data_IF_082145992834
#
_entry.id   IF_082145992834
#
_cell.length_a   1.000
_cell.length_b   1.000
_cell.length_c   1.000
_cell.angle_alpha   90.00
_cell.angle_beta   90.00
_cell.angle_gamma   90.00
#
_symmetry.space_group_name_H-M   'P 1'
#
loop_
_entity.id
_entity.type
_entity.pdbx_description
1 polymer ?
#
# COMPACT_ATOMS: atom_id res chain seq x y z
N UNK A 1 43.43 -9.04 18.02
CA UNK A 1 41.82 -8.82 17.48
C UNK A 1 41.70 -7.34 17.72
N UNK A 2 41.10 -6.43 16.84
CA UNK A 2 40.52 -5.71 17.16
C UNK A 2 38.83 -5.72 18.02
N UNK A 3 38.69 -5.00 19.36
CA UNK A 3 37.75 -4.84 19.76
C UNK A 3 37.06 -3.74 19.37
N UNK A 4 35.88 -4.22 18.39
CA UNK A 4 34.80 -3.37 18.22
C UNK A 4 34.12 -2.70 19.58
N UNK A 5 34.36 -1.94 19.99
CA UNK A 5 33.54 -0.94 21.08
C UNK A 5 32.30 -1.09 20.56
N UNK A 6 31.61 -1.55 21.18
CA UNK A 6 29.86 -1.98 21.24
C UNK A 6 29.70 -0.13 21.68
N UNK A 7 29.29 0.68 21.14
CA UNK A 7 28.62 1.71 21.21
C UNK A 7 27.41 1.84 22.21
N UNK A 8 27.30 1.99 23.59
CA UNK A 8 26.46 2.10 24.31
C UNK A 8 25.75 3.06 24.14
N UNK A 9 24.63 3.18 23.75
CA UNK A 9 23.74 3.80 23.06
C UNK A 9 23.48 4.17 21.53
N UNK A 10 24.17 3.46 20.85
CA UNK A 10 24.09 3.39 19.50
C UNK A 10 22.49 3.05 18.95
N UNK A 11 22.32 2.15 19.80
CA UNK A 11 20.18 1.51 19.74
C UNK A 11 19.33 2.46 20.16
N UNK A 12 19.61 3.00 21.12
CA UNK A 12 18.47 3.81 21.21
C UNK A 12 18.04 5.09 20.30
N UNK A 13 19.58 5.81 19.66
CA UNK A 13 19.42 6.99 19.02
C UNK A 13 18.74 6.54 17.42
N UNK A 14 19.33 5.80 17.02
CA UNK A 14 19.05 4.72 16.23
C UNK A 14 17.51 3.96 15.99
N UNK A 15 16.87 3.72 17.03
CA UNK A 15 15.91 3.14 16.97
C UNK A 15 14.79 5.00 17.31
N UNK A 16 15.13 5.66 17.87
CA UNK A 16 14.34 7.14 17.49
C UNK A 16 13.99 7.31 16.27
N UNK A 17 15.13 7.56 15.41
CA UNK A 17 14.99 7.52 14.04
C UNK A 17 14.18 7.26 13.12
N UNK A 18 14.73 5.63 13.74
CA UNK A 18 13.72 4.80 12.36
C UNK A 18 11.94 4.35 13.25
N UNK A 19 12.10 4.50 14.17
CA UNK A 19 10.16 5.36 14.84
C UNK A 19 10.07 6.66 14.25
N UNK A 20 10.45 7.63 13.97
CA UNK A 20 10.19 9.08 13.38
C UNK A 20 9.80 8.77 11.56
N UNK A 21 10.76 7.98 11.09
CA UNK A 21 10.15 7.35 9.86
C UNK A 21 9.13 6.93 9.40
N UNK A 22 8.62 5.72 10.46
CA UNK A 22 7.96 4.87 10.66
C UNK A 22 6.38 5.79 10.57
N UNK A 23 6.40 7.13 11.87
CA UNK A 23 5.25 7.88 12.33
C UNK A 23 5.25 8.48 11.21
N UNK A 24 6.17 9.38 10.14
CA UNK A 24 5.69 10.27 9.04
C UNK A 24 5.06 9.17 7.96
N UNK A 25 5.60 8.26 7.59
CA UNK A 25 5.05 7.23 6.62
C UNK A 25 3.79 6.86 7.17
N UNK A 26 3.43 6.71 8.38
CA UNK A 26 2.22 6.33 8.63
C UNK A 26 0.67 7.47 8.48
N UNK A 27 1.39 8.94 8.90
CA UNK A 27 0.65 9.84 8.59
C UNK A 27 0.06 9.92 6.98
N UNK A 28 1.04 9.89 6.24
CA UNK A 28 0.42 9.75 4.75
C UNK A 28 -0.06 8.70 4.17
N UNK A 29 0.29 7.41 4.72
CA UNK A 29 -0.13 6.13 4.22
C UNK A 29 -2.08 6.41 5.27
N UNK A 30 -2.32 6.45 5.94
CA UNK A 30 -3.33 7.17 6.86
C UNK A 30 -4.09 7.75 5.56
N UNK A 31 -3.67 9.21 5.39
CA UNK A 31 -4.49 9.89 4.68
C UNK A 31 -4.46 9.70 3.48
N UNK A 32 -3.67 9.00 2.65
CA UNK A 32 -4.32 8.94 1.68
C UNK A 32 -4.99 7.23 0.85
N UNK A 33 -4.73 6.28 1.58
CA UNK A 33 -5.57 4.95 1.58
C UNK A 33 -6.80 5.30 2.62
N UNK A 34 -6.93 5.95 3.66
CA UNK A 34 -8.24 6.21 4.35
C UNK A 34 -9.22 6.84 3.20
N UNK A 35 -9.04 7.99 2.59
CA UNK A 35 -9.57 8.68 1.49
C UNK A 35 -10.12 7.41 0.24
N UNK A 36 -9.35 6.76 -0.04
CA UNK A 36 -9.86 5.84 -1.63
C UNK A 36 -10.08 5.05 -0.83
N UNK A 37 -9.95 4.18 -0.18
CA UNK A 37 -10.62 3.18 0.77
C UNK A 37 -12.10 4.07 1.21
N UNK A 38 -12.33 5.20 1.48
CA UNK A 38 -13.81 5.56 2.16
C UNK A 38 -14.56 5.97 0.74
N UNK A 39 -13.99 6.12 0.04
CA UNK A 39 -14.41 6.70 -1.73
C UNK A 39 -14.87 5.28 -2.06
N UNK A 40 -14.06 4.05 -2.39
CA UNK A 40 -14.40 3.13 -2.88
C UNK A 40 -15.73 2.36 -1.90
N UNK A 41 -15.35 2.39 -0.92
CA UNK A 41 -16.40 1.83 -0.07
C UNK A 41 -17.85 2.87 -0.09
N UNK A 42 -17.46 4.18 -0.31
CA UNK A 42 -18.60 5.05 -0.76
C UNK A 42 -19.68 4.71 -2.06
N UNK A 43 -18.44 4.55 -3.06
CA UNK A 43 -19.19 4.20 -3.96
C UNK A 43 -19.85 2.68 -4.12
N UNK A 44 -19.27 1.62 -3.45
CA UNK A 44 -20.08 0.10 -3.47
C UNK A 44 -20.98 0.58 -2.70
N UNK A 45 -21.54 1.00 -1.69
CA UNK A 45 -22.22 1.66 -0.72
C UNK A 45 -23.54 2.31 -1.83
N UNK A 46 -22.99 3.43 -2.42
CA UNK A 46 -24.15 3.52 -3.50
C UNK A 46 -24.84 2.44 -4.29
N UNK A 47 -24.05 2.31 -5.33
CA UNK A 47 -24.30 1.20 -6.24
C UNK A 47 -25.00 0.10 -5.68
N UNK A 48 -25.11 0.01 -4.21
CA UNK A 48 -25.63 -1.30 -3.79
C UNK A 48 -26.97 -0.84 -2.99
N UNK A 49 -27.24 0.52 -2.82
CA UNK A 49 -28.19 1.48 -2.45
C UNK A 49 -28.62 1.81 -3.57
N UNK A 50 -28.62 1.58 -5.01
CA UNK A 50 -28.99 1.95 -6.38
C UNK A 50 -29.00 3.16 -6.89
N UNK A 51 -27.82 3.48 -6.57
CA UNK A 51 -27.51 5.02 -6.63
C UNK A 51 -26.84 4.90 -7.87
N UNK A 52 -26.38 5.88 -8.90
CA UNK A 52 -25.19 6.07 -9.55
C UNK A 52 -23.83 5.71 -9.53
N UNK A 53 -23.00 5.11 -9.71
CA UNK A 53 -21.50 4.66 -9.49
C UNK A 53 -21.08 5.69 -10.12
N UNK A 54 -20.15 6.59 -9.43
CA UNK A 54 -19.16 7.91 -9.85
C UNK A 54 -18.06 7.47 -10.67
N UNK A 55 -18.18 7.87 -11.82
CA UNK A 55 -17.17 7.30 -13.04
C UNK A 55 -15.71 7.07 -11.75
N UNK A 56 -15.14 7.24 -10.97
CA UNK A 56 -14.32 7.12 -10.54
C UNK A 56 -14.15 5.36 -10.26
N UNK A 57 -15.47 5.12 -9.12
CA UNK A 57 -15.86 3.77 -9.30
C UNK A 57 -16.15 2.97 -10.74
N UNK A 58 -16.08 3.01 -11.83
CA UNK A 58 -16.41 2.33 -12.95
C UNK A 58 -14.90 2.08 -13.20
N UNK A 59 -14.00 3.03 -12.87
CA UNK A 59 -12.46 2.75 -13.77
C UNK A 59 -11.69 1.72 -12.96
N UNK A 60 -11.98 2.07 -11.46
CA UNK A 60 -11.32 1.15 -10.65
C UNK A 60 -12.10 -0.23 -10.11
N UNK A 61 -13.24 -0.31 -11.31
CA UNK A 61 -13.92 -1.45 -10.92
C UNK A 61 -13.20 -2.20 -12.40
N UNK A 62 -13.22 -1.29 -13.52
CA UNK A 62 -12.67 -2.23 -14.70
C UNK A 62 -10.97 -2.55 -14.67
N UNK A 63 -10.54 -1.82 -13.84
CA UNK A 63 -8.78 -1.99 -13.46
C UNK A 63 -9.03 -3.38 -12.75
N UNK A 64 -9.74 -3.47 -11.41
CA UNK A 64 -10.31 -4.72 -10.37
C UNK A 64 -10.52 -5.61 -11.55
N UNK A 65 -11.69 -5.68 -12.51
CA UNK A 65 -11.72 -7.07 -13.58
C UNK A 65 -10.99 -7.54 -14.04
N UNK A 66 -9.99 -5.86 -14.77
CA UNK A 66 -8.56 -6.78 -15.67
C UNK A 66 -7.16 -7.30 -14.73
N UNK A 67 -7.71 -7.09 -13.67
CA UNK A 67 -6.74 -7.59 -12.37
C UNK A 67 -7.19 -9.09 -12.28
N UNK A 68 -8.22 -9.18 -11.90
CA UNK A 68 -8.67 -10.62 -11.45
C UNK A 68 -8.65 -11.50 -12.67
N UNK A 69 -9.31 -10.74 -13.79
CA UNK A 69 -9.38 -11.52 -15.08
C UNK A 69 -8.17 -12.18 -15.83
N UNK A 70 -6.95 -11.37 -15.29
CA UNK A 70 -5.67 -11.66 -15.02
C UNK A 70 -5.27 -13.51 -14.33
N UNK A 71 -5.06 -14.25 -15.37
CA UNK A 71 -5.19 -15.55 -14.32
C UNK A 71 -3.62 -16.05 -14.16
N UNK A 72 -3.24 -15.45 -12.80
CA UNK A 72 -1.78 -15.41 -11.74
C UNK A 72 -1.42 -17.23 -11.65
N UNK A 73 -1.16 -17.83 -12.79
CA UNK A 73 -0.30 -19.00 -12.59
C UNK A 73 0.97 -19.00 -12.38
N UNK A 74 1.59 -19.93 -11.45
CA UNK A 74 2.77 -20.03 -11.41
C UNK A 74 4.03 -19.53 -12.42
N UNK A 75 4.29 -19.59 -13.87
CA UNK A 75 4.37 -19.37 -14.96
C UNK A 75 4.73 -17.56 -14.83
N UNK A 76 3.30 -17.38 -14.62
CA UNK A 76 3.64 -15.67 -14.59
C UNK A 76 4.42 -14.92 -13.67
N UNK A 77 4.77 -15.83 -13.17
CA UNK A 77 5.84 -15.39 -11.94
C UNK A 77 7.15 -15.33 -12.11
N UNK A 78 7.79 -15.14 -13.75
CA UNK A 78 9.01 -15.74 -13.95
C UNK A 78 9.03 -14.07 -14.55
N UNK A 79 9.44 -13.28 -13.46
CA UNK A 79 10.04 -12.12 -13.63
C UNK A 79 11.06 -11.75 -15.21
N UNK A 80 10.49 -10.53 -15.43
CA UNK A 80 11.36 -9.84 -16.80
C UNK A 80 12.63 -9.71 -16.20
N UNK A 81 13.14 -10.69 -17.14
CA UNK A 81 14.80 -10.69 -16.89
C UNK A 81 15.30 -9.51 -17.77
N UNK A 82 15.37 -8.14 -16.84
CA UNK A 82 15.75 -7.31 -17.52
C UNK A 82 17.13 -7.66 -18.18
N UNK A 83 17.72 -7.84 -19.45
CA UNK A 83 18.68 -7.77 -19.65
C UNK A 83 19.42 -6.62 -19.87
#
# INVERSE_FOLDING_TARGET
MKSRIRQLGQGMTEYIIIVALIAISAIVVYNLFGSTVREQVGDMAAELGGGEATQAAKATGTEAQQAGSTAHNLGSFKQDERQ
#
